data_IF_736272965233
#
_entry.id   IF_736272965233
#
_cell.length_a   1.000
_cell.length_b   1.000
_cell.length_c   1.000
_cell.angle_alpha   90.00
_cell.angle_beta   90.00
_cell.angle_gamma   90.00
#
_symmetry.space_group_name_H-M   'P 1'
#
loop_
_entity.id
_entity.type
_entity.pdbx_description
1 polymer ?
#
# COMPACT_ATOMS: atom_id res chain seq x y z
N UNK A 1 -7.90 8.42 0.97
CA UNK A 1 -8.39 8.98 0.00
C UNK A 1 -7.73 10.79 0.14
N UNK A 2 -6.47 11.20 0.03
CA UNK A 2 -6.28 12.22 -0.09
C UNK A 2 -7.04 13.47 -0.66
N UNK A 3 -7.96 14.15 -0.38
CA UNK A 3 -8.78 15.24 -0.73
C UNK A 3 -8.09 15.65 -1.85
N UNK A 4 -8.94 15.62 -3.47
CA UNK A 4 -8.15 16.53 -4.31
C UNK A 4 -8.41 17.97 -4.42
N UNK A 5 -8.71 18.58 -3.23
CA UNK A 5 -9.26 20.26 -2.52
C UNK A 5 -8.21 20.94 -3.09
N UNK A 6 -7.16 20.66 -3.41
CA UNK A 6 -6.45 21.29 -4.00
C UNK A 6 -5.39 21.93 -5.14
N UNK A 7 -6.54 21.29 -6.16
CA UNK A 7 -6.36 20.99 -7.60
C UNK A 7 -7.90 22.08 -8.27
N UNK A 8 -7.52 22.96 -9.23
CA UNK A 8 -8.44 23.09 -10.18
C UNK A 8 -8.94 22.91 -11.15
N UNK A 9 -9.13 21.23 -11.37
CA UNK A 9 -9.72 20.84 -11.91
C UNK A 9 -9.59 18.98 -11.22
N UNK A 10 -10.40 18.46 -10.66
CA UNK A 10 -10.55 17.13 -9.48
C UNK A 10 -10.85 16.18 -11.18
N UNK A 11 -9.78 15.35 -10.83
CA UNK A 11 -9.79 14.14 -11.78
C UNK A 11 -10.51 13.31 -10.87
N UNK A 12 -11.51 12.92 -11.91
CA UNK A 12 -12.81 12.17 -11.03
C UNK A 12 -12.35 10.94 -11.75
N UNK A 13 -13.41 9.81 -11.21
CA UNK A 13 -13.44 8.57 -12.03
C UNK A 13 -14.13 8.35 -13.12
N UNK A 14 -13.09 8.16 -14.75
CA UNK A 14 -13.70 7.79 -15.24
C UNK A 14 -14.02 6.53 -15.50
N UNK A 15 -14.65 6.53 -16.67
CA UNK A 15 -14.86 5.06 -18.05
C UNK A 15 -15.86 4.26 -16.98
N UNK A 16 -16.70 4.14 -15.75
CA UNK A 16 -17.29 3.46 -15.03
C UNK A 16 -18.03 2.80 -16.03
N UNK A 17 -18.96 3.45 -17.15
CA UNK A 17 -19.67 2.96 -18.07
C UNK A 17 -18.91 2.03 -18.56
N UNK A 18 -17.76 1.44 -18.34
CA UNK A 18 -17.19 0.41 -19.23
C UNK A 18 -16.99 -0.99 -18.36
N UNK A 19 -17.69 -0.96 -17.02
CA UNK A 19 -18.10 -2.16 -16.40
C UNK A 19 -19.59 -2.86 -16.04
N UNK A 20 -20.43 -1.65 -16.80
CA UNK A 20 -21.34 -2.52 -17.53
C UNK A 20 -21.13 -3.67 -18.51
N UNK A 21 -20.65 -3.09 -19.86
CA UNK A 21 -20.25 -3.83 -21.25
C UNK A 21 -19.32 -4.84 -20.94
N UNK A 22 -18.45 -4.47 -20.29
CA UNK A 22 -17.60 -5.82 -19.61
C UNK A 22 -17.93 -6.50 -18.15
N UNK A 23 -19.15 -6.23 -17.87
CA UNK A 23 -19.13 -7.18 -16.13
C UNK A 23 -17.92 -7.09 -15.37
N UNK A 24 -17.58 -6.22 -15.15
CA UNK A 24 -16.19 -6.00 -14.20
C UNK A 24 -17.31 -5.31 -12.91
N UNK A 25 -16.91 -6.45 -11.94
CA UNK A 25 -16.92 -6.52 -10.42
C UNK A 25 -15.93 -5.01 -9.64
N UNK A 26 -16.69 -4.66 -9.31
CA UNK A 26 -15.36 -2.91 -8.78
C UNK A 26 -16.09 -3.40 -6.95
N UNK A 27 -15.35 -4.19 -5.89
CA UNK A 27 -15.48 -4.02 -4.67
C UNK A 27 -14.31 -3.63 -3.69
N UNK A 28 -14.91 -2.35 -2.55
CA UNK A 28 -13.43 -2.55 -1.80
C UNK A 28 -13.93 -3.00 -0.68
N UNK A 29 -12.97 -3.43 -0.09
CA UNK A 29 -12.47 -4.45 1.59
C UNK A 29 -11.86 -3.80 2.30
N UNK A 30 -11.35 -3.95 3.51
CA UNK A 30 -10.55 -3.80 4.32
C UNK A 30 -10.34 -5.04 4.87
N UNK A 31 -8.96 -5.31 5.25
CA UNK A 31 -8.07 -5.64 5.45
C UNK A 31 -8.06 -6.16 7.03
N UNK A 32 -9.22 -5.38 8.06
CA UNK A 32 -9.89 -6.09 9.25
C UNK A 32 -10.91 -6.80 8.85
N UNK A 33 -11.68 -7.19 7.99
CA UNK A 33 -12.93 -7.97 7.74
C UNK A 33 -12.08 -9.50 7.53
N UNK A 34 -10.71 -9.81 7.64
CA UNK A 34 -10.17 -10.50 7.16
C UNK A 34 -9.07 -11.11 8.08
N UNK A 35 -8.84 -10.45 9.37
CA UNK A 35 -7.86 -10.77 10.48
C UNK A 35 -7.67 -12.03 10.83
N UNK A 36 -8.89 -12.72 10.87
CA UNK A 36 -9.29 -14.09 11.30
C UNK A 36 -8.46 -14.98 10.45
N UNK A 37 -7.79 -14.73 9.01
CA UNK A 37 -7.18 -15.32 8.44
C UNK A 37 -5.77 -15.54 8.22
N UNK A 38 -5.17 -13.89 9.28
CA UNK A 38 -3.96 -14.38 9.63
C UNK A 38 -2.69 -15.30 9.77
N UNK A 39 -3.50 -16.08 10.62
CA UNK A 39 -2.22 -17.67 10.83
C UNK A 39 -2.16 -17.98 9.43
N UNK A 40 -3.09 -18.72 8.89
CA UNK A 40 -3.02 -19.46 7.31
C UNK A 40 -2.40 -18.65 6.30
N UNK A 41 -2.31 -17.17 6.43
CA UNK A 41 -1.42 -16.24 5.39
C UNK A 41 -0.59 -16.19 6.34
N UNK A 42 0.19 -16.70 7.36
CA UNK A 42 1.58 -16.34 7.84
C UNK A 42 2.17 -17.39 7.46
N UNK A 43 1.41 -18.34 7.55
CA UNK A 43 1.89 -20.09 7.19
C UNK A 43 2.84 -19.74 5.88
N UNK A 44 1.51 -19.64 5.01
CA UNK A 44 1.65 -19.27 3.23
C UNK A 44 3.02 -18.62 3.13
N UNK A 45 3.27 -17.58 3.95
CA UNK A 45 3.38 -16.17 3.31
C UNK A 45 5.29 -16.74 3.63
N UNK A 46 5.56 -16.71 4.86
CA UNK A 46 6.62 -17.21 5.52
C UNK A 46 7.07 -18.46 4.60
N UNK A 47 6.33 -19.49 4.33
CA UNK A 47 7.33 -20.44 3.20
C UNK A 47 7.38 -19.99 2.03
N UNK A 48 6.74 -19.34 1.18
CA UNK A 48 7.24 -18.26 0.30
C UNK A 48 8.13 -17.65 0.02
N UNK A 49 7.93 -17.01 1.13
CA UNK A 49 9.88 -16.07 1.16
C UNK A 49 10.69 -16.65 1.36
N UNK A 50 10.64 -17.68 2.62
CA UNK A 50 12.23 -18.91 2.72
C UNK A 50 12.23 -19.11 1.28
N UNK A 51 11.50 -19.60 -0.07
CA UNK A 51 11.50 -20.34 -0.89
C UNK A 51 12.12 -19.05 -2.08
N UNK A 52 12.33 -18.08 -1.70
CA UNK A 52 12.55 -17.11 -2.83
C UNK A 52 11.44 -16.81 -3.87
N UNK A 53 10.43 -17.32 -3.62
CA UNK A 53 9.35 -16.95 -4.38
C UNK A 53 8.26 -16.03 -4.03
N UNK A 54 8.75 -15.02 -3.18
CA UNK A 54 7.90 -13.75 -2.53
C UNK A 54 9.76 -12.82 -2.25
N UNK A 55 9.71 -11.30 -3.07
CA UNK A 55 10.78 -11.17 -3.18
C UNK A 55 9.96 -9.69 -2.32
N UNK A 56 10.90 -8.94 -1.98
CA UNK A 56 9.98 -7.66 -1.27
C UNK A 56 11.23 -6.54 -0.70
N UNK A 57 10.94 -5.18 -1.09
CA UNK A 57 12.00 -4.01 -1.05
C UNK A 57 10.90 -3.16 -0.52
N UNK A 58 12.21 -2.93 0.80
CA UNK A 58 11.96 -1.69 1.16
C UNK A 58 12.60 -0.35 0.95
N UNK A 59 12.06 1.24 1.13
CA UNK A 59 12.91 2.35 1.29
C UNK A 59 12.86 2.06 3.04
N UNK A 60 13.99 2.27 3.31
CA UNK A 60 14.14 2.33 4.61
C UNK A 60 14.44 4.23 5.10
N UNK A 61 14.14 4.01 6.35
CA UNK A 61 14.85 5.88 6.65
C UNK A 61 15.45 5.45 7.93
N UNK A 62 16.49 6.25 8.75
CA UNK A 62 16.58 6.22 10.22
C UNK A 62 16.26 6.97 11.10
N UNK A 63 15.85 7.12 12.19
CA UNK A 63 15.77 8.47 13.00
C UNK A 63 13.98 8.73 12.97
N UNK A 64 13.48 9.00 14.12
CA UNK A 64 12.48 9.31 13.73
C UNK A 64 11.81 10.66 13.27
N UNK A 65 12.87 11.67 13.28
CA UNK A 65 12.81 13.14 12.72
C UNK A 65 12.86 12.94 11.05
N UNK A 66 13.11 11.68 10.63
CA UNK A 66 12.80 11.63 9.33
C UNK A 66 11.38 11.27 8.87
N UNK A 67 10.41 10.66 9.75
CA UNK A 67 9.03 10.28 9.52
C UNK A 67 8.00 10.94 8.92
N UNK A 68 8.48 12.71 9.27
CA UNK A 68 7.63 13.72 8.34
C UNK A 68 7.95 13.73 6.86
N UNK A 69 9.32 13.84 6.45
CA UNK A 69 9.79 13.76 4.86
C UNK A 69 9.52 12.29 4.73
N UNK A 70 9.49 11.37 5.12
CA UNK A 70 8.76 9.86 4.33
C UNK A 70 8.02 9.60 4.17
N UNK A 71 6.67 9.85 5.40
CA UNK A 71 5.60 10.59 4.81
C UNK A 71 5.12 11.45 3.62
N UNK A 72 5.62 12.37 3.45
CA UNK A 72 5.04 13.14 2.24
C UNK A 72 5.52 12.55 1.45
N UNK A 73 6.82 12.09 1.53
CA UNK A 73 7.47 11.04 0.07
C UNK A 73 6.55 10.17 -0.60
N UNK A 74 6.02 9.56 0.55
CA UNK A 74 4.69 8.34 0.33
C UNK A 74 3.70 8.93 -1.08
N UNK A 75 3.17 9.94 -0.49
CA UNK A 75 2.26 10.75 -1.17
C UNK A 75 2.50 11.60 -2.77
N UNK A 76 3.82 12.01 -2.81
CA UNK A 76 4.81 12.13 -3.88
C UNK A 76 5.03 11.29 -4.66
N UNK A 77 4.88 9.81 -4.09
CA UNK A 77 5.33 8.36 -5.00
C UNK A 77 6.86 8.50 -5.19
N UNK A 78 7.53 8.87 -4.19
CA UNK A 78 9.16 8.85 -4.29
C UNK A 78 9.55 7.83 -4.09
N UNK A 79 9.13 7.51 -3.11
CA UNK A 79 9.55 6.14 -2.00
C UNK A 79 10.07 4.52 -3.31
N UNK A 80 10.79 3.63 -3.11
CA UNK A 80 10.71 2.57 -3.75
C UNK A 80 10.61 1.82 -3.05
N UNK A 81 9.39 1.01 -3.50
CA UNK A 81 9.21 0.17 -2.16
C UNK A 81 8.29 0.32 -0.64
N UNK A 82 8.13 -0.52 -0.24
CA UNK A 82 7.52 -0.19 1.24
C UNK A 82 8.38 0.78 2.22
N UNK A 83 8.08 2.21 2.75
CA UNK A 83 8.50 3.09 3.50
C UNK A 83 8.47 2.29 4.54
N UNK A 84 10.08 2.36 4.72
CA UNK A 84 9.94 2.11 6.59
C UNK A 84 10.85 3.06 7.49
N UNK A 85 10.67 3.64 8.74
CA UNK A 85 11.47 4.28 9.45
C UNK A 85 11.76 3.52 10.52
N UNK A 86 13.30 3.29 10.49
CA UNK A 86 13.93 2.49 11.74
C UNK A 86 14.05 3.89 12.85
N UNK A 87 13.15 3.70 13.98
CA UNK A 87 13.58 4.47 15.42
C UNK A 87 14.61 4.52 15.94
N UNK A 88 14.67 3.27 16.41
CA UNK A 88 16.17 2.26 16.93
C UNK A 88 16.63 1.20 16.39
N UNK A 89 17.36 1.03 16.51
CA UNK A 89 18.29 -0.53 16.67
C UNK A 89 18.33 -1.09 17.61
N UNK A 90 18.13 -2.53 17.51
CA UNK A 90 18.35 -3.20 18.81
C UNK A 90 20.24 -3.43 18.93
#
# INVERSE_FOLDING_TARGET
MISQNSTSSPQGIHNLYTLIYKRVTMKGFLQSDYVHLFPQFLDHVISNFKQGKIVYIEDMKHGLENAPAAFVRLFNGTNVGKQVVCVAQE
#
